data_IF_186371567431
#
_entry.id   IF_186371567431
#
_cell.length_a   1.000
_cell.length_b   1.000
_cell.length_c   1.000
_cell.angle_alpha   90.00
_cell.angle_beta   90.00
_cell.angle_gamma   90.00
#
_symmetry.space_group_name_H-M   'P 1'
#
loop_
_entity.id
_entity.type
_entity.pdbx_description
1 polymer ?
#
# COMPACT_ATOMS: atom_id res chain seq x y z
N UNK A 1 -4.79 2.16 16.35
CA UNK A 1 -5.34 1.14 15.52
C UNK A 1 -4.66 -0.39 16.38
N UNK A 2 -5.65 -1.01 16.97
CA UNK A 2 -5.10 -2.55 17.58
C UNK A 2 -5.19 -3.02 16.77
N UNK A 3 -4.34 -4.09 17.15
CA UNK A 3 -3.88 -5.00 15.84
C UNK A 3 -4.97 -5.66 15.91
N UNK A 4 -5.89 -6.12 16.23
CA UNK A 4 -6.86 -7.04 15.77
C UNK A 4 -7.85 -5.58 14.77
N UNK A 5 -8.09 -4.62 15.18
CA UNK A 5 -8.75 -3.74 14.14
C UNK A 5 -8.42 -4.00 12.94
N UNK A 6 -7.37 -3.98 12.63
CA UNK A 6 -6.43 -4.00 10.59
C UNK A 6 -7.04 -5.44 10.62
N UNK A 7 -6.82 -6.43 11.74
CA UNK A 7 -7.17 -8.03 11.30
C UNK A 7 -8.85 -7.75 10.69
N UNK A 8 -9.65 -7.03 11.39
CA UNK A 8 -10.80 -7.21 11.14
C UNK A 8 -11.31 -6.00 10.14
N UNK A 9 -10.48 -4.99 10.01
CA UNK A 9 -10.52 -4.60 8.42
C UNK A 9 -10.30 -4.99 7.21
N UNK A 10 -9.56 -6.05 7.13
CA UNK A 10 -8.79 -7.15 6.26
C UNK A 10 -10.20 -8.00 5.96
N UNK A 11 -10.93 -8.71 7.17
CA UNK A 11 -11.90 -9.62 6.62
C UNK A 11 -13.19 -8.70 6.37
N UNK A 12 -13.17 -7.64 6.56
CA UNK A 12 -14.38 -6.99 6.02
C UNK A 12 -14.70 -6.40 4.60
N UNK A 13 -14.05 -6.73 3.88
CA UNK A 13 -13.36 -6.52 2.23
C UNK A 13 -13.00 -7.45 1.74
N UNK A 14 -12.80 -7.43 0.14
CA UNK A 14 -12.12 -8.00 -0.45
C UNK A 14 -10.81 -7.92 -0.55
N UNK A 15 -10.10 -9.22 -0.77
CA UNK A 15 -8.42 -8.92 -0.32
C UNK A 15 -8.07 -9.92 -1.35
N UNK A 16 -6.41 -9.94 -1.17
CA UNK A 16 -5.82 -9.75 -2.68
C UNK A 16 -4.35 -10.40 -1.82
N UNK A 17 -4.06 -11.65 -2.21
CA UNK A 17 -2.56 -11.93 -1.65
C UNK A 17 -1.18 -11.34 -2.76
N UNK A 18 -0.31 -10.96 -1.87
CA UNK A 18 1.25 -10.50 -2.52
C UNK A 18 1.93 -11.19 -2.05
N UNK A 19 3.17 -11.67 -3.07
CA UNK A 19 4.35 -12.27 -3.16
C UNK A 19 5.13 -10.81 -2.87
N UNK A 20 5.86 -10.89 -2.20
CA UNK A 20 6.79 -9.82 -1.45
C UNK A 20 7.23 -9.24 -3.02
N UNK A 21 7.70 -10.19 -3.98
CA UNK A 21 8.37 -9.83 -5.29
C UNK A 21 6.88 -8.62 -6.64
N UNK A 22 5.62 -9.35 -6.24
CA UNK A 22 4.70 -8.86 -6.61
C UNK A 22 4.59 -7.34 -5.87
N UNK A 23 4.50 -7.12 -4.58
CA UNK A 23 4.21 -6.17 -3.64
C UNK A 23 5.19 -4.99 -4.27
N UNK A 24 6.56 -5.44 -4.17
CA UNK A 24 7.78 -4.81 -4.57
C UNK A 24 7.36 -4.08 -6.26
N UNK A 25 7.40 -4.84 -7.35
CA UNK A 25 6.91 -4.16 -8.70
C UNK A 25 5.69 -3.23 -8.20
N UNK A 26 4.57 -3.39 -7.66
CA UNK A 26 3.67 -2.59 -7.20
C UNK A 26 4.05 -0.75 -7.16
N UNK A 27 4.78 -0.87 -5.82
CA UNK A 27 5.88 0.30 -5.34
C UNK A 27 5.99 0.52 -6.28
N UNK A 28 7.06 -0.11 -7.07
CA UNK A 28 7.88 0.72 -8.74
C UNK A 28 6.70 1.33 -9.20
N UNK A 29 5.72 0.49 -9.86
CA UNK A 29 5.22 1.14 -10.78
C UNK A 29 4.49 2.56 -9.89
N UNK A 30 3.96 2.31 -9.00
CA UNK A 30 2.93 3.91 -8.38
C UNK A 30 4.22 4.92 -8.04
N UNK A 31 5.49 4.33 -7.62
CA UNK A 31 6.50 5.22 -7.52
C UNK A 31 6.38 6.37 -8.80
N UNK A 32 6.96 5.37 -10.08
CA UNK A 32 7.20 6.23 -11.08
C UNK A 32 5.86 6.57 -12.00
N UNK A 33 4.42 6.30 -11.76
CA UNK A 33 3.81 7.37 -11.74
C UNK A 33 3.56 8.70 -11.34
N UNK A 34 3.81 8.61 -9.87
CA UNK A 34 3.68 9.65 -8.78
C UNK A 34 4.40 10.66 -10.06
N UNK A 35 5.75 10.07 -10.12
CA UNK A 35 7.10 10.73 -10.68
C UNK A 35 6.55 11.57 -11.65
N UNK A 36 6.16 11.11 -12.58
CA UNK A 36 5.53 11.52 -13.34
C UNK A 36 4.19 12.55 -13.57
N UNK A 37 3.88 13.03 -12.40
CA UNK A 37 3.52 13.97 -12.05
C UNK A 37 3.88 14.94 -11.69
N UNK A 38 4.99 14.96 -11.58
CA UNK A 38 6.29 16.04 -10.27
C UNK A 38 6.14 16.99 -11.59
N UNK A 39 5.84 18.66 -11.25
CA UNK A 39 5.89 19.65 -12.08
C UNK A 39 7.11 20.41 -11.64
N UNK A 40 6.92 21.09 -10.27
CA UNK A 40 7.25 22.13 -9.55
C UNK A 40 8.38 21.25 -8.39
N UNK A 41 9.43 21.96 -8.21
CA UNK A 41 10.05 21.44 -6.77
C UNK A 41 9.13 22.06 -5.76
N UNK A 42 9.01 21.52 -4.34
CA UNK A 42 8.00 22.39 -3.08
C UNK A 42 8.99 23.22 -2.32
N UNK A 43 8.59 24.08 -2.27
CA UNK A 43 9.21 25.23 -1.26
C UNK A 43 9.43 25.33 0.38
N UNK A 44 8.33 24.67 0.57
CA UNK A 44 7.90 24.07 1.72
C UNK A 44 7.18 22.92 1.80
N UNK A 45 7.61 22.44 2.82
CA UNK A 45 7.04 20.58 3.28
C UNK A 45 5.68 20.96 3.93
N UNK A 46 4.38 20.24 4.23
CA UNK A 46 3.56 19.86 4.86
C UNK A 46 4.35 19.58 6.48
N UNK A 47 3.22 19.85 7.40
CA UNK A 47 3.30 19.20 8.70
C UNK A 47 2.80 17.91 8.32
N UNK A 48 3.03 16.48 9.62
CA UNK A 48 2.42 15.51 9.33
C UNK A 48 0.83 15.83 9.45
N UNK A 49 -0.15 16.48 9.94
CA UNK A 49 -1.30 16.85 10.51
C UNK A 49 -2.18 17.57 8.61
N UNK A 50 -1.34 18.24 8.48
CA UNK A 50 -2.07 19.08 7.26
C UNK A 50 -1.40 18.16 5.89
N UNK A 51 -0.21 17.12 6.16
CA UNK A 51 -0.17 16.16 4.82
C UNK A 51 -0.60 15.00 5.12
N UNK A 52 -1.68 14.38 6.21
CA UNK A 52 -2.57 13.45 6.07
C UNK A 52 -4.08 13.97 5.50
N UNK A 53 -4.45 15.16 6.17
CA UNK A 53 -5.58 16.04 5.68
C UNK A 53 -5.38 16.03 4.12
N UNK A 54 -4.33 16.21 3.29
CA UNK A 54 -4.77 15.81 1.98
C UNK A 54 -4.23 14.77 1.14
N UNK A 55 -3.62 13.75 2.06
CA UNK A 55 -3.76 12.81 2.13
C UNK A 55 -5.36 11.67 1.70
N UNK A 56 -6.04 12.18 3.14
CA UNK A 56 -7.62 11.63 2.78
C UNK A 56 -8.10 12.56 1.52
N UNK A 57 -8.25 13.54 0.88
CA UNK A 57 -8.69 13.74 -0.18
C UNK A 57 -8.00 13.01 -1.17
N UNK A 58 -6.82 13.21 -1.74
CA UNK A 58 -6.17 12.39 -2.46
C UNK A 58 -6.68 10.56 -2.52
N UNK A 59 -6.68 9.91 -1.03
CA UNK A 59 -7.25 8.91 -1.15
C UNK A 59 -8.51 8.46 -2.01
N UNK A 60 -9.25 9.30 -1.30
CA UNK A 60 -10.71 9.36 -1.37
C UNK A 60 -11.29 9.64 -2.82
N UNK A 61 -10.45 10.27 -3.69
CA UNK A 61 -9.96 10.67 -5.33
C UNK A 61 -9.26 9.30 -5.77
N UNK A 62 -8.90 8.38 -5.02
CA UNK A 62 -8.30 7.09 -6.26
C UNK A 62 -9.26 6.36 -6.18
N UNK A 63 -9.01 5.19 -7.19
CA UNK A 63 -9.99 4.25 -7.73
C UNK A 63 -9.70 3.01 -6.51
N UNK A 64 -11.47 2.96 -6.44
CA UNK A 64 -11.55 1.35 -5.59
C UNK A 64 -11.44 -0.19 -6.55
N UNK A 65 -11.43 0.16 -7.64
CA UNK A 65 -11.05 -0.90 -8.33
C UNK A 65 -9.77 -1.54 -7.87
N UNK A 66 -9.22 -2.25 -8.80
CA UNK A 66 -7.69 -3.63 -8.27
C UNK A 66 -6.51 -2.68 -8.57
N UNK A 67 -6.47 -1.60 -9.67
CA UNK A 67 -5.42 -1.00 -10.05
C UNK A 67 -5.49 0.62 -10.23
N UNK A 68 -4.56 0.91 -10.87
CA UNK A 68 -4.85 2.53 -10.83
C UNK A 68 -3.27 2.83 -12.11
N UNK A 69 -4.71 3.29 -13.27
CA UNK A 69 -3.44 3.92 -14.53
C UNK A 69 -2.46 5.75 -13.55
N UNK A 70 -1.61 6.14 -15.23
CA UNK A 70 -0.93 7.30 -14.53
C UNK A 70 -2.34 8.57 -14.37
N UNK A 71 -2.61 8.80 -15.06
CA UNK A 71 -4.49 9.40 -15.10
C UNK A 71 -4.87 9.22 -13.96
N UNK A 72 -5.48 8.32 -13.49
CA UNK A 72 -6.12 7.92 -12.08
C UNK A 72 -5.48 8.41 -10.69
N UNK A 73 -4.04 8.30 -10.82
CA UNK A 73 -3.81 9.04 -10.07
C UNK A 73 -2.93 10.33 -10.17
N UNK A 74 -3.15 11.30 -11.44
CA UNK A 74 -3.12 12.26 -11.29
C UNK A 74 -4.37 13.19 -11.46
N UNK A 75 -5.44 12.37 -11.98
CA UNK A 75 -6.87 13.20 -11.42
C UNK A 75 -6.83 13.52 -9.78
N UNK A 76 -6.39 12.30 -8.98
CA UNK A 76 -6.38 12.15 -7.51
C UNK A 76 -5.60 13.11 -6.72
N UNK A 77 -4.72 13.57 -7.86
CA UNK A 77 -3.72 14.96 -6.91
C UNK A 77 -4.27 16.22 -7.77
N UNK A 78 -5.32 16.32 -8.21
CA UNK A 78 -6.09 17.51 -8.38
C UNK A 78 -6.99 17.77 -6.95
N UNK A 79 -8.01 16.67 -6.13
CA UNK A 79 -8.45 16.68 -5.28
C UNK A 79 -7.19 17.52 -4.06
N UNK A 80 -6.29 17.34 -3.93
CA UNK A 80 -5.28 17.90 -3.02
C UNK A 80 -5.28 19.48 -3.39
N UNK A 81 -5.36 20.63 -2.74
CA UNK A 81 -5.31 22.11 -2.82
C UNK A 81 -4.12 21.97 -3.09
N UNK A 82 -3.98 23.26 -4.25
CA UNK A 82 -3.13 23.73 -5.21
C UNK A 82 -1.67 24.07 -4.77
N UNK A 83 -1.35 24.94 -3.47
CA UNK A 83 -0.76 25.52 -2.93
C UNK A 83 -0.35 24.35 -1.99
N UNK A 84 -0.73 23.18 -2.00
CA UNK A 84 -0.08 21.96 -1.17
C UNK A 84 0.35 20.95 -1.65
N UNK A 85 -0.23 21.01 -3.20
CA UNK A 85 0.08 19.63 -4.08
C UNK A 85 1.28 19.29 -4.37
N UNK A 86 2.20 20.38 -4.68
CA UNK A 86 3.45 20.10 -5.22
C UNK A 86 4.24 19.17 -3.64
N UNK A 87 4.15 20.11 -2.53
CA UNK A 87 5.04 19.51 -1.35
C UNK A 87 3.97 18.25 -0.77
N UNK A 88 2.76 17.73 -1.02
CA UNK A 88 2.09 16.58 -0.95
C UNK A 88 2.85 15.68 -1.40
N UNK A 89 3.12 15.43 -3.13
CA UNK A 89 3.34 14.79 -3.89
C UNK A 89 4.64 14.25 -3.62
N UNK A 90 5.82 15.26 -2.85
CA UNK A 90 7.23 14.78 -2.86
C UNK A 90 7.31 14.11 -2.15
N UNK A 91 6.32 14.67 -0.81
CA UNK A 91 6.29 14.02 0.92
C UNK A 91 5.69 12.04 0.21
N UNK A 92 4.66 12.32 -0.33
CA UNK A 92 4.12 10.90 -0.86
C UNK A 92 5.18 9.79 -1.52
N UNK A 93 5.98 10.46 -2.48
CA UNK A 93 6.68 9.71 -3.13
C UNK A 93 8.29 9.45 -2.24
N UNK A 94 8.45 10.14 -1.21
CA UNK A 94 9.82 9.48 0.01
C UNK A 94 9.34 8.77 0.55
N UNK A 95 7.83 8.96 1.24
CA UNK A 95 7.25 7.94 2.04
C UNK A 95 7.47 6.37 1.48
N UNK A 96 6.85 6.77 0.56
CA UNK A 96 6.40 5.10 -0.34
C UNK A 96 8.16 5.03 -0.73
N UNK A 97 9.12 5.56 -1.53
CA UNK A 97 10.07 5.37 -1.03
C UNK A 97 10.97 4.68 -0.12
N UNK A 98 10.35 5.18 1.12
CA UNK A 98 11.23 4.25 2.24
C UNK A 98 10.61 3.11 2.60
N UNK A 99 9.16 3.33 2.23
CA UNK A 99 8.97 1.66 2.37
C UNK A 99 9.32 0.95 1.20
N UNK A 100 9.30 1.23 0.30
CA UNK A 100 9.44 0.00 -0.54
C UNK A 100 10.85 -0.45 -0.50
N UNK A 101 11.76 0.15 0.29
CA UNK A 101 12.99 -0.64 0.80
C UNK A 101 12.78 -1.58 1.54
N UNK A 102 11.45 -1.22 2.33
CA UNK A 102 11.44 -1.78 4.15
C UNK A 102 10.77 -3.23 3.10
N UNK A 103 9.77 -3.55 1.88
CA UNK A 103 9.41 -4.37 1.40
C UNK A 103 10.54 -5.13 1.41
N UNK A 104 11.48 -5.13 1.14
CA UNK A 104 12.37 -6.18 0.58
C UNK A 104 12.88 -7.11 2.04
N UNK A 105 12.64 -6.47 2.75
CA UNK A 105 12.87 -7.37 4.39
C UNK A 105 12.28 -8.42 4.67
N UNK A 106 10.73 -8.17 3.97
CA UNK A 106 9.76 -9.23 4.18
C UNK A 106 10.21 -10.67 3.24
N UNK A 107 11.18 -10.43 2.71
CA UNK A 107 11.98 -11.70 1.92
C UNK A 107 12.75 -12.70 3.64
N UNK A 108 13.02 -12.26 4.38
CA UNK A 108 13.69 -12.81 5.49
C UNK A 108 12.78 -13.43 6.33
N UNK A 109 11.48 -13.18 6.84
CA UNK A 109 10.28 -13.53 7.43
C UNK A 109 9.73 -14.59 6.61
N UNK A 110 9.57 -14.43 4.87
CA UNK A 110 8.56 -14.82 3.73
C UNK A 110 9.33 -16.35 3.49
N UNK A 111 10.90 -16.34 3.65
CA UNK A 111 12.01 -17.42 3.59
C UNK A 111 12.01 -18.49 4.56
N UNK A 112 11.70 -18.00 6.07
CA UNK A 112 10.70 -19.50 7.26
C UNK A 112 10.37 -20.05 6.58
N UNK A 113 10.66 -21.42 6.70
CA UNK A 113 10.36 -22.66 6.48
C UNK A 113 8.96 -22.67 7.51
N UNK A 114 7.53 -23.11 7.22
CA UNK A 114 6.96 -23.50 8.03
C UNK A 114 5.77 -24.13 7.36
N UNK A 115 5.09 -25.70 8.08
CA UNK A 115 4.49 -26.26 7.52
C UNK A 115 3.36 -26.13 8.32
N UNK A 116 2.02 -26.44 7.81
CA UNK A 116 1.07 -26.31 8.41
C UNK A 116 -0.41 -27.44 7.68
N UNK A 117 -1.19 -28.06 8.38
CA UNK A 117 -2.15 -29.26 7.53
C UNK A 117 -0.76 -30.74 6.97
N UNK A 118 0.50 -30.32 7.29
CA UNK A 118 1.30 -31.28 6.67
C UNK A 118 1.57 -30.84 5.29
N UNK A 119 2.04 -29.63 5.00
CA UNK A 119 2.14 -29.30 3.79
C UNK A 119 2.67 -27.93 3.96
N UNK A 120 4.06 -27.54 3.28
CA UNK A 120 4.58 -26.13 3.33
C UNK A 120 3.73 -25.14 3.14
N UNK A 121 3.67 -24.04 3.54
CA UNK A 121 2.05 -23.02 4.23
C UNK A 121 3.30 -21.68 3.64
N UNK A 122 3.36 -21.35 2.03
CA UNK A 122 3.87 -19.91 1.84
C UNK A 122 3.32 -18.50 2.23
N UNK A 123 4.26 -17.93 2.16
CA UNK A 123 3.94 -16.59 2.71
C UNK A 123 3.31 -15.37 1.88
N UNK A 124 2.51 -15.01 2.00
CA UNK A 124 1.88 -13.93 1.55
C UNK A 124 1.55 -12.42 2.18
N UNK A 125 1.60 -11.49 1.72
CA UNK A 125 1.38 -10.40 2.14
C UNK A 125 -0.65 -10.48 1.91
N UNK A 126 -0.81 -9.80 2.58
CA UNK A 126 -2.27 -9.72 2.61
C UNK A 126 -2.70 -8.16 2.68
N UNK A 127 -3.32 -7.81 1.17
CA UNK A 127 -3.79 -6.83 1.30
C UNK A 127 -5.27 -6.14 1.08
N UNK A 128 -6.09 -4.98 0.45
CA UNK A 128 -6.96 -4.24 0.67
C UNK A 128 -7.08 -5.08 -1.16
N UNK A 129 -8.56 -5.29 -1.86
CA UNK A 129 -8.14 -5.34 -3.25
C UNK A 129 -8.28 -3.90 -3.93
N UNK A 130 -9.17 -2.91 -3.13
CA UNK A 130 -9.45 -1.92 -3.61
C UNK A 130 -8.11 -1.10 -3.59
N UNK A 131 -7.73 -0.56 -4.15
CA UNK A 131 -6.04 0.51 -4.71
C UNK A 131 -6.62 1.53 -3.96
N UNK A 132 -7.00 2.35 -3.36
CA UNK A 132 -7.67 3.03 -2.26
C UNK A 132 -7.41 2.89 -1.13
N UNK A 133 -8.09 1.83 -0.72
CA UNK A 133 -7.92 1.26 0.75
C UNK A 133 -6.51 0.51 0.69
N UNK A 134 -5.55 -0.24 0.01
CA UNK A 134 -4.29 -0.36 -0.24
C UNK A 134 -3.39 0.10 -0.21
N UNK A 135 -3.53 1.84 -1.27
CA UNK A 135 -2.74 2.71 -0.55
C UNK A 135 -2.34 3.36 0.14
N UNK A 136 -4.10 3.50 1.18
CA UNK A 136 -4.03 4.09 2.45
C UNK A 136 -3.40 3.18 3.71
N UNK A 137 -3.61 2.10 3.76
CA UNK A 137 -2.99 0.63 4.46
C UNK A 137 -0.97 0.91 4.09
N UNK A 138 -0.82 0.96 2.92
CA UNK A 138 0.52 0.79 2.51
C UNK A 138 1.39 2.20 2.75
N UNK A 139 0.71 3.36 3.23
CA UNK A 139 0.94 4.80 3.26
C UNK A 139 0.94 5.05 4.62
N UNK A 140 -0.07 4.84 5.66
CA UNK A 140 -0.75 5.16 6.81
C UNK A 140 -0.22 4.59 7.62
N UNK A 141 -0.62 3.17 7.33
CA UNK A 141 -0.54 2.22 8.69
C UNK A 141 0.90 1.70 9.10
N UNK A 142 0.60 1.36 10.62
CA UNK A 142 2.05 0.76 11.41
C UNK A 142 2.41 -0.15 10.88
N UNK A 143 1.53 -1.11 10.51
CA UNK A 143 1.54 -2.73 10.28
C UNK A 143 1.36 -3.23 8.74
N UNK A 144 1.30 -4.07 8.42
CA UNK A 144 1.60 -4.99 7.26
C UNK A 144 0.90 -6.49 7.21
N UNK A 145 0.01 -6.34 7.15
CA UNK A 145 -0.70 -7.57 7.40
C UNK A 145 -0.16 -8.97 6.31
N UNK A 146 0.24 -9.81 6.62
CA UNK A 146 0.29 -11.24 5.72
C UNK A 146 -0.30 -12.43 6.63
N UNK A 147 -0.09 -13.54 5.74
CA UNK A 147 -0.58 -15.01 6.22
C UNK A 147 0.36 -15.62 5.34
N UNK A 148 0.06 -16.84 6.02
CA UNK A 148 0.95 -18.40 5.57
C UNK A 148 -0.30 -19.42 5.09
N UNK A 149 -0.37 -19.64 3.97
CA UNK A 149 -1.54 -20.16 3.60
C UNK A 149 -0.92 -21.76 3.37
N UNK A 150 -2.40 -22.43 3.96
CA UNK A 150 -2.69 -23.84 3.59
C UNK A 150 -4.06 -24.33 3.06
N UNK A 151 -3.89 -25.52 2.84
CA UNK A 151 -5.28 -26.04 2.40
C UNK A 151 -5.59 -27.40 3.44
N UNK A 152 -6.46 -27.76 3.86
CA UNK A 152 -7.58 -28.59 4.37
C UNK A 152 -7.82 -29.73 3.30
N UNK A 153 -7.46 -31.21 3.32
CA UNK A 153 -8.53 -31.89 2.32
C UNK A 153 -9.76 -32.29 2.99
N UNK A 154 -10.78 -32.31 2.10
CA UNK A 154 -11.88 -32.39 2.92
C UNK A 154 -12.43 -33.83 3.44
N UNK A 155 -11.42 -34.84 2.97
CA UNK A 155 -11.01 -36.34 3.69
C UNK A 155 -10.28 -36.33 4.59
N UNK A 156 -9.83 -35.42 5.17
CA UNK A 156 -8.63 -35.50 6.03
C UNK A 156 -9.69 -35.81 7.89
#
# INVERSE_FOLDING_TARGET
>A
MSETDLLLKMVRQPVKLYSVATLFHEFSEVITKLEHSVQKEPTSLLSEENWHKQFLKFAQALPAHGSASWLNLDDALQAVVGNSRSAFLHQLIAKLKSRHLQVLELNKIGSEPLDLSNLPAPFYVLLPESFAARITLLVQDKALPYVRVSFEYWHA
#
